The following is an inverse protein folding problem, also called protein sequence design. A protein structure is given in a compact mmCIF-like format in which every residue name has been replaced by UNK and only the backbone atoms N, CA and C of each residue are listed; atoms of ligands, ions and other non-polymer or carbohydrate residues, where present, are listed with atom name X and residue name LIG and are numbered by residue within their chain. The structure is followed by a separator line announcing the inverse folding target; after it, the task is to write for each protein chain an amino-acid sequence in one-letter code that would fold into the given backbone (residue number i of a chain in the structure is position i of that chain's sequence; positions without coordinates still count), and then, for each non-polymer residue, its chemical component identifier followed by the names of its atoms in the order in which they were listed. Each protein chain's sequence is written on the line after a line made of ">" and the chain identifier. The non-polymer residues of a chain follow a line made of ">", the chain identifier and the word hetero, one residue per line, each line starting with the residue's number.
data_IF_672097590384
#
_entry.id   IF_672097590384
#
_cell.length_a   1.000
_cell.length_b   1.000
_cell.length_c   1.000
_cell.angle_alpha   90.00
_cell.angle_beta   90.00
_cell.angle_gamma   90.00
#
_symmetry.space_group_name_H-M   'P 1'
#
loop_
_entity.id
_entity.type
_entity.pdbx_description
1 polymer ?
#
# COMPACT_ATOMS: atom_id res chain seq x y z
N UNK A 1 -8.70 -12.80 1.35
CA UNK A 1 -8.16 -11.80 1.59
C UNK A 1 -8.21 -10.71 0.70
N UNK A 2 -8.48 -9.60 1.43
CA UNK A 2 -8.32 -8.42 0.40
C UNK A 2 -6.62 -8.52 0.40
N UNK A 3 -5.96 -8.05 -1.01
CA UNK A 3 -4.95 -8.13 -1.66
C UNK A 3 -4.96 -6.47 -2.22
N UNK A 4 -3.68 -5.59 -1.83
CA UNK A 4 -3.18 -4.62 -1.96
C UNK A 4 -2.43 -4.69 -2.86
N UNK A 5 -2.41 -3.72 -4.24
CA UNK A 5 -1.40 -3.61 -5.00
C UNK A 5 -0.60 -2.25 -4.65
N UNK A 6 0.31 -2.08 -4.43
CA UNK A 6 0.93 -0.72 -4.29
C UNK A 6 2.39 -0.17 -4.98
N UNK A 7 1.60 0.00 -5.80
CA UNK A 7 2.59 0.81 -7.12
C UNK A 7 3.50 2.26 -6.27
N UNK A 8 4.59 2.25 -6.18
CA UNK A 8 5.35 3.37 -5.71
C UNK A 8 6.41 3.91 -7.10
N UNK A 9 5.50 5.44 -7.37
CA UNK A 9 6.57 5.76 -8.39
C UNK A 9 7.97 6.56 -8.39
N UNK A 10 8.84 6.66 -8.81
CA UNK A 10 10.14 7.74 -7.66
C UNK A 10 9.71 8.98 -8.65
N UNK A 11 9.61 9.97 -8.09
CA UNK A 11 9.70 11.57 -8.35
C UNK A 11 10.98 11.78 -7.76
N UNK A 12 12.00 13.09 -8.06
CA UNK A 12 12.98 13.80 -7.52
C UNK A 12 13.24 13.68 -6.25
N UNK A 13 11.87 14.33 -5.11
CA UNK A 13 12.25 14.43 -4.27
C UNK A 13 11.36 13.70 -3.22
N UNK A 14 10.27 12.96 -3.70
CA UNK A 14 9.07 12.24 -2.93
C UNK A 14 8.98 10.89 -3.77
N UNK A 15 7.71 10.25 -3.66
CA UNK A 15 7.10 9.34 -4.18
C UNK A 15 5.52 9.59 -4.00
N UNK A 16 5.33 9.39 -5.53
CA UNK A 16 3.70 9.41 -6.00
C UNK A 16 3.39 7.50 -5.28
N UNK A 17 2.33 7.60 -4.67
CA UNK A 17 2.10 6.26 -3.98
C UNK A 17 0.77 6.06 -4.70
N UNK A 18 0.21 4.62 -5.71
CA UNK A 18 -0.73 4.50 -5.86
C UNK A 18 -1.37 3.36 -5.29
N UNK A 19 -2.16 3.26 -4.55
CA UNK A 19 -2.66 1.74 -3.90
C UNK A 19 -4.21 1.41 -4.56
N UNK A 20 -4.08 0.35 -5.07
CA UNK A 20 -5.19 -0.35 -5.73
C UNK A 20 -5.91 -1.29 -4.66
N UNK A 21 -6.99 -1.31 -4.27
CA UNK A 21 -7.75 -2.39 -3.23
C UNK A 21 -8.40 -3.53 -4.19
N UNK A 22 -8.33 -4.61 -3.82
CA UNK A 22 -8.75 -5.93 -5.07
C UNK A 22 -9.92 -6.61 -4.17
N UNK A 23 -10.84 -6.86 -4.40
CA UNK A 23 -11.71 -7.89 -3.81
C UNK A 23 -10.89 -9.41 -3.39
N UNK A 24 -11.86 -10.21 -3.28
CA UNK A 24 -11.49 -11.80 -2.77
C UNK A 24 -11.80 -12.59 -4.20
N UNK A 25 -12.89 -12.02 -5.05
CA UNK A 25 -12.65 -12.52 -6.47
C UNK A 25 -12.07 -11.48 -8.06
N UNK A 26 -10.45 -10.42 -6.88
CA UNK A 26 -9.78 -9.92 -8.18
C UNK A 26 -10.34 -9.11 -8.82
N UNK A 27 -11.55 -8.32 -8.31
CA UNK A 27 -12.56 -6.87 -8.74
C UNK A 27 -11.48 -6.05 -8.15
N UNK A 28 -11.00 -4.66 -8.95
CA UNK A 28 -10.85 -3.63 -8.63
C UNK A 28 -11.77 -3.13 -7.76
N UNK A 29 -11.73 -3.10 -5.92
CA UNK A 29 -12.80 -2.21 -5.56
C UNK A 29 -12.06 -0.43 -5.47
N UNK A 30 -11.08 -0.53 -5.03
CA UNK A 30 -10.60 1.28 -4.87
C UNK A 30 -9.36 1.40 -5.17
N UNK A 31 -9.07 3.10 -5.91
CA UNK A 31 -7.97 3.25 -5.99
C UNK A 31 -8.05 4.37 -4.81
N UNK A 32 -6.82 4.71 -4.37
CA UNK A 32 -6.22 5.63 -3.51
C UNK A 32 -5.10 6.20 -4.19
N UNK A 33 -4.47 7.57 -4.36
CA UNK A 33 -3.50 8.06 -5.04
C UNK A 33 -3.10 9.03 -4.10
N UNK A 34 -1.21 8.85 -3.55
CA UNK A 34 -0.90 9.85 -2.41
C UNK A 34 -0.05 10.82 -3.01
N UNK A 35 0.39 11.78 -3.29
CA UNK A 35 1.12 12.67 -3.50
C UNK A 35 2.52 13.10 -2.30
N UNK A 36 3.37 13.15 -2.61
CA UNK A 36 4.27 14.08 -0.96
C UNK A 36 5.00 12.95 -0.47
N UNK A 37 5.00 11.68 -0.67
CA UNK A 37 5.01 10.49 0.03
C UNK A 37 6.45 10.01 0.11
N UNK A 38 7.40 10.35 1.45
CA UNK A 38 9.11 10.49 1.94
C UNK A 38 9.11 9.04 2.33
N UNK A 39 8.29 9.02 3.06
CA UNK A 39 8.41 6.73 3.32
C UNK A 39 7.36 6.15 3.37
N UNK A 40 7.34 5.26 2.83
CA UNK A 40 5.82 4.27 2.74
C UNK A 40 6.95 3.18 4.08
N UNK A 41 5.56 2.80 5.17
CA UNK A 41 5.51 2.17 6.04
C UNK A 41 4.85 0.74 5.89
N UNK A 42 5.18 -0.63 5.62
CA UNK A 42 4.54 -1.77 6.28
C UNK A 42 4.55 -2.08 7.28
N UNK A 43 3.79 -1.69 8.23
CA UNK A 43 3.02 -2.56 9.71
C UNK A 43 2.38 -4.10 9.64
N UNK A 44 2.64 -4.86 10.13
CA UNK A 44 1.93 -6.50 10.88
C UNK A 44 1.65 -7.00 9.62
N UNK A 45 2.27 -6.79 7.75
CA UNK A 45 1.37 -7.32 7.06
C UNK A 45 2.16 -8.25 6.60
N UNK A 46 1.78 -9.08 5.03
CA UNK A 46 2.57 -9.72 4.52
C UNK A 46 2.75 -8.86 2.96
N UNK A 47 4.08 -8.37 3.14
CA UNK A 47 4.29 -7.92 1.53
C UNK A 47 5.19 -8.91 0.51
N UNK A 48 5.14 -8.89 -0.43
CA UNK A 48 5.49 -9.44 -1.85
C UNK A 48 5.73 -8.23 -2.70
N UNK A 49 7.33 -8.19 -2.96
CA UNK A 49 8.36 -7.24 -3.98
C UNK A 49 8.72 -7.66 -5.21
N UNK A 50 8.31 -7.42 -6.40
CA UNK A 50 8.65 -8.07 -7.26
C UNK A 50 9.82 -6.96 -7.99
N UNK A 51 10.73 -7.70 -9.03
CA UNK A 51 11.88 -6.81 -9.60
C UNK A 51 11.24 -6.02 -9.83
N UNK A 52 12.19 -4.55 -9.79
CA UNK A 52 11.74 -3.37 -10.54
C UNK A 52 12.49 -3.79 -11.90
N UNK A 53 11.24 -3.32 -13.01
CA UNK A 53 11.61 -3.33 -13.76
C UNK A 53 12.29 -1.73 -14.60
N UNK A 54 13.54 -1.41 -15.70
CA UNK A 54 13.66 -0.14 -15.73
C UNK A 54 12.33 0.74 -16.00
N UNK A 55 12.30 1.97 -15.43
CA UNK A 55 11.38 2.74 -15.67
C UNK A 55 9.97 2.89 -15.09
N UNK A 56 9.87 1.71 -14.41
CA UNK A 56 8.24 0.88 -13.86
C UNK A 56 8.62 1.62 -12.36
N UNK A 57 7.41 1.61 -11.87
CA UNK A 57 6.92 1.59 -10.48
C UNK A 57 7.43 0.15 -9.79
N UNK A 58 8.06 0.50 -8.40
CA UNK A 58 7.53 -0.76 -7.57
C UNK A 58 6.42 -0.89 -7.62
N UNK A 59 6.01 -2.46 -7.55
CA UNK A 59 4.71 -2.72 -7.71
C UNK A 59 5.17 -3.77 -6.05
N UNK A 60 4.16 -3.72 -5.61
CA UNK A 60 4.51 -4.05 -3.91
C UNK A 60 2.75 -4.66 -3.96
N UNK A 61 2.70 -6.06 -3.64
CA UNK A 61 2.11 -6.95 -3.28
C UNK A 61 1.58 -7.15 -1.56
N UNK A 62 0.58 -6.38 -1.12
CA UNK A 62 0.32 -6.71 0.33
C UNK A 62 -1.07 -7.26 0.33
N UNK A 63 -0.49 -8.47 1.57
CA UNK A 63 -2.04 -9.23 2.08
C UNK A 63 -2.17 -8.67 2.90
N UNK A 64 -3.44 -8.27 3.28
CA UNK A 64 -3.97 -7.92 4.46
C UNK A 64 -5.69 -8.33 4.96
N UNK A 65 -5.90 -8.79 5.80
CA UNK A 65 -7.29 -9.22 6.43
C UNK A 65 -8.75 -7.69 6.39
N UNK A 66 -7.84 -6.74 7.30
CA UNK A 66 -8.06 -5.42 6.80
C UNK A 66 -7.47 -4.47 7.07
N UNK A 67 -7.14 -4.08 6.11
CA UNK A 67 -6.24 -2.78 5.97
C UNK A 67 -6.75 -1.42 6.11
N UNK A 68 -5.75 -1.10 7.31
CA UNK A 68 -6.04 0.69 7.62
C UNK A 68 -4.55 1.58 6.77
N UNK A 69 -4.96 2.21 5.68
CA UNK A 69 -4.03 2.98 5.38
C UNK A 69 -4.36 4.48 5.70
N UNK A 70 -2.74 5.11 6.17
CA UNK A 70 -2.72 6.42 7.25
C UNK A 70 -1.55 6.91 6.48
N UNK A 71 -2.12 8.32 5.99
CA UNK A 71 -1.16 9.34 5.58
C UNK A 71 -0.91 10.64 6.77
N UNK A 72 0.11 10.58 7.00
CA UNK A 72 0.67 11.43 8.10
C UNK A 72 1.25 12.80 7.79
N UNK A 73 0.78 13.72 8.57
CA UNK A 73 2.14 15.13 8.05
C UNK A 73 3.71 14.63 8.34
N UNK A 74 4.28 15.41 7.13
CA UNK A 74 5.48 15.37 6.83
C UNK A 74 5.97 14.08 5.62
N UNK A 75 4.91 13.26 5.12
CA UNK A 75 4.69 12.43 3.78
C UNK A 75 5.07 11.17 4.32
N UNK A 76 4.40 10.89 5.56
CA UNK A 76 4.80 9.49 5.73
C UNK A 76 3.20 8.61 5.69
N UNK A 77 3.04 7.20 4.36
CA UNK A 77 2.60 6.72 4.23
C UNK A 77 3.05 5.72 5.29
N UNK A 78 1.46 4.99 5.75
CA UNK A 78 1.52 4.03 6.80
C UNK A 78 0.19 2.51 6.20
N UNK A 79 0.98 1.80 5.99
CA UNK A 79 -0.38 0.78 5.39
C UNK A 79 -0.32 -0.33 6.59
N UNK A 80 -1.01 -0.83 7.26
CA UNK A 80 -0.83 -2.04 8.48
C UNK A 80 -2.53 -2.59 8.90
N UNK A 81 -1.77 -3.79 9.21
CA UNK A 81 -3.31 -4.67 9.53
C UNK A 81 -4.17 -3.83 10.52
N UNK A 82 -5.40 -3.77 10.54
CA UNK A 82 -6.13 -3.43 11.06
C UNK A 82 -6.65 -4.35 12.58
N UNK A 83 -7.02 -4.12 13.33
CA UNK A 83 -7.37 -5.41 14.39
C UNK A 83 -8.80 -5.49 14.19
N UNK A 84 -9.21 -6.58 13.58
CA UNK A 84 -10.42 -7.17 13.07
C UNK A 84 -11.05 -7.85 14.68
N UNK A 85 -11.46 -7.01 15.23
CA UNK A 85 -12.53 -7.45 16.90
C UNK A 85 -11.98 -8.77 16.79
N UNK A 86 -11.62 -8.73 17.98
CA UNK A 86 -11.09 -9.83 19.08
C UNK A 86 -11.46 -9.26 20.11
N UNK A 87 -12.67 -9.82 20.59
CA UNK A 87 -13.47 -10.16 21.58
C UNK A 87 -12.04 -10.48 22.70
N UNK A 88 -11.84 -9.35 23.73
CA UNK A 88 -11.65 -9.89 25.03
C UNK A 88 -12.45 -9.83 25.99
#
# INVERSE_FOLDING_TARGET
>A
MPRLVVNVYFTVDEYKVEINKYSEEGRLDETKVFMGVKQLVLENVIARINRQLYNQPWSIIVEAGSPIIEYKEGGLLRIREGVVGGRR
#
